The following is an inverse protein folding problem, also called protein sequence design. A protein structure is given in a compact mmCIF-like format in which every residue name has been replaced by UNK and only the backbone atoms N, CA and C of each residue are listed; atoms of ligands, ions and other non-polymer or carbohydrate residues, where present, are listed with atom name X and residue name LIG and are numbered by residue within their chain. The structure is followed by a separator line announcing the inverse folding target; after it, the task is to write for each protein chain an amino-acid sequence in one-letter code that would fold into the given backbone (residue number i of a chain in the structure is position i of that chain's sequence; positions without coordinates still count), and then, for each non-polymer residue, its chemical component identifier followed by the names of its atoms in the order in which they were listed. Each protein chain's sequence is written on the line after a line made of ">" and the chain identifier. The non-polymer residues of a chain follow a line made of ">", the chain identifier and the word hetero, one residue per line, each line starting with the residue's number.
data_IF_561861413138
#
_entry.id   IF_561861413138
#
_cell.length_a   1.000
_cell.length_b   1.000
_cell.length_c   1.000
_cell.angle_alpha   90.00
_cell.angle_beta   90.00
_cell.angle_gamma   90.00
#
_symmetry.space_group_name_H-M   'P 1'
#
loop_
_entity.id
_entity.type
_entity.pdbx_description
1 polymer ?
#
# COMPACT_ATOMS: atom_id res chain seq x y z
N UNK A 1 -2.92 -18.30 23.49
CA UNK A 1 -2.20 -18.81 22.09
C UNK A 1 -0.93 -18.31 21.41
N UNK A 2 -0.03 -18.93 20.85
CA UNK A 2 1.18 -19.15 20.85
C UNK A 2 0.85 -17.98 19.43
N UNK A 3 2.14 -17.29 19.54
CA UNK A 3 2.33 -16.12 18.38
C UNK A 3 3.25 -16.72 16.82
N UNK A 4 2.29 -16.81 15.91
CA UNK A 4 2.69 -17.41 14.73
C UNK A 4 4.31 -17.08 14.12
N UNK A 5 5.20 -18.02 14.86
CA UNK A 5 6.72 -17.24 14.17
C UNK A 5 6.70 -16.77 13.10
N UNK A 6 6.22 -17.31 11.95
CA UNK A 6 6.76 -17.48 10.48
C UNK A 6 6.37 -15.64 10.11
N UNK A 7 5.09 -15.22 10.29
CA UNK A 7 3.96 -14.40 10.44
C UNK A 7 4.64 -12.97 11.14
N UNK A 8 5.24 -13.23 11.88
CA UNK A 8 5.82 -11.86 12.76
C UNK A 8 6.70 -11.94 12.29
N UNK A 9 7.98 -12.54 11.65
CA UNK A 9 9.30 -12.61 11.27
C UNK A 9 8.83 -11.55 9.64
N UNK A 10 8.06 -12.29 8.94
CA UNK A 10 7.62 -12.27 7.72
C UNK A 10 7.10 -10.08 7.46
N UNK A 11 6.32 -10.05 8.95
CA UNK A 11 6.18 -8.56 8.63
C UNK A 11 6.44 -7.63 9.46
N UNK A 12 7.57 -7.94 10.78
CA UNK A 12 8.39 -6.59 10.60
C UNK A 12 9.65 -7.16 11.65
N UNK A 13 9.55 -8.29 12.27
CA UNK A 13 10.76 -9.08 12.57
C UNK A 13 11.91 -9.56 11.53
N UNK A 14 11.98 -9.15 10.09
CA UNK A 14 13.03 -9.79 9.51
C UNK A 14 14.16 -8.37 9.16
N UNK A 15 13.07 -7.33 9.54
CA UNK A 15 14.25 -5.91 9.30
C UNK A 15 14.17 -5.40 10.68
N UNK A 16 13.69 -5.55 11.66
CA UNK A 16 14.13 -5.14 12.95
C UNK A 16 15.40 -4.89 13.54
N UNK A 17 16.07 -5.77 13.25
CA UNK A 17 18.10 -5.22 13.63
C UNK A 17 18.36 -4.20 12.21
N UNK A 18 17.68 -4.20 11.32
CA UNK A 18 18.65 -3.75 10.60
C UNK A 18 17.36 -1.98 10.15
N UNK A 19 16.76 -2.14 11.17
CA UNK A 19 15.87 -0.01 11.04
C UNK A 19 16.17 0.48 12.26
N UNK A 20 17.04 1.42 11.64
CA UNK A 20 17.43 2.50 13.13
C UNK A 20 17.26 3.61 12.66
N UNK A 21 17.21 4.37 13.83
CA UNK A 21 16.85 6.19 13.06
C UNK A 21 16.02 6.76 12.22
N UNK A 22 14.74 6.14 12.59
CA UNK A 22 13.53 6.61 11.74
C UNK A 22 13.15 7.80 11.73
N UNK A 23 13.00 9.11 11.03
CA UNK A 23 12.70 10.39 11.50
C UNK A 23 11.26 10.28 11.69
N UNK A 24 10.78 11.52 13.25
CA UNK A 24 9.74 11.52 13.54
C UNK A 24 8.52 11.61 12.31
N UNK A 25 7.42 11.20 12.56
CA UNK A 25 6.71 10.00 13.65
C UNK A 25 6.88 8.85 13.07
N UNK A 26 7.49 8.38 11.95
CA UNK A 26 7.61 6.92 11.30
C UNK A 26 8.64 6.32 12.38
N UNK A 27 7.83 4.86 12.94
CA UNK A 27 8.39 4.01 13.24
C UNK A 27 8.15 2.68 13.05
N UNK A 28 8.90 1.75 13.75
CA UNK A 28 8.59 0.37 13.23
C UNK A 28 7.56 -0.14 13.90
N UNK A 29 5.84 -0.12 13.02
CA UNK A 29 4.84 -0.51 13.55
C UNK A 29 4.75 -2.63 14.04
N UNK A 30 4.11 -2.82 14.63
CA UNK A 30 4.05 -4.54 15.49
C UNK A 30 2.53 -4.61 15.36
N UNK A 31 2.29 -5.03 14.24
CA UNK A 31 0.85 -5.44 14.50
C UNK A 31 0.33 -6.32 15.50
N UNK A 32 -0.91 -6.25 16.08
CA UNK A 32 -1.02 -7.72 16.52
C UNK A 32 -1.51 -8.80 16.08
N UNK A 33 -1.09 -9.92 15.90
CA UNK A 33 -1.28 -10.98 14.65
C UNK A 33 -1.88 -12.01 15.28
N UNK A 34 -3.38 -12.20 14.76
CA UNK A 34 -3.93 -13.64 15.25
C UNK A 34 -4.31 -14.83 14.05
N UNK A 35 -4.65 -15.57 14.17
CA UNK A 35 -5.16 -16.50 13.96
C UNK A 35 -6.50 -16.62 13.78
N UNK A 36 -7.28 -16.69 12.25
CA UNK A 36 -8.74 -16.70 12.57
C UNK A 36 -9.15 -17.88 12.60
N UNK A 37 -10.37 -18.04 13.70
CA UNK A 37 -11.11 -19.20 14.16
C UNK A 37 -11.24 -20.41 13.31
N UNK A 38 -11.23 -19.64 12.28
CA UNK A 38 -11.83 -21.01 11.25
C UNK A 38 -10.70 -20.94 10.19
N UNK A 39 -10.27 -22.01 9.70
CA UNK A 39 -8.81 -22.05 8.73
C UNK A 39 -10.25 -22.58 7.35
N UNK A 40 -9.63 -21.68 6.60
CA UNK A 40 -9.84 -21.52 5.03
C UNK A 40 -9.61 -22.85 4.57
N UNK A 41 -9.80 -24.01 3.89
CA UNK A 41 -9.41 -25.00 3.28
C UNK A 41 -8.96 -24.49 1.84
N UNK A 42 -7.78 -25.28 1.57
CA UNK A 42 -6.92 -24.79 0.35
C UNK A 42 -7.44 -25.72 -0.84
N UNK A 43 -8.31 -24.86 -2.13
CA UNK A 43 -8.76 -25.55 -3.02
C UNK A 43 -7.85 -25.52 -3.92
N UNK A 44 -7.43 -26.91 -4.52
CA UNK A 44 -6.47 -26.99 -5.94
C UNK A 44 -7.42 -26.32 -7.15
N UNK A 45 -7.31 -25.09 -6.97
CA UNK A 45 -7.89 -24.48 -8.42
C UNK A 45 -7.43 -23.61 -9.07
N UNK A 46 -7.76 -23.28 -10.06
CA UNK A 46 -6.24 -22.38 -10.83
C UNK A 46 -7.17 -20.88 -10.34
N UNK A 47 -6.24 -20.26 -9.89
CA UNK A 47 -6.93 -18.39 -9.95
C UNK A 47 -7.53 -17.83 -10.21
N UNK A 48 -8.63 -16.99 -10.47
CA UNK A 48 -9.31 -16.14 -11.00
C UNK A 48 -8.37 -15.00 -11.80
N UNK A 49 -8.47 -15.06 -13.06
CA UNK A 49 -7.94 -13.82 -13.72
C UNK A 49 -8.21 -12.33 -13.71
N UNK A 50 -9.18 -12.21 -12.31
CA UNK A 50 -9.85 -10.93 -12.36
C UNK A 50 -8.88 -10.60 -11.00
N UNK A 51 -9.44 -9.40 -10.21
CA UNK A 51 -9.24 -9.10 -9.07
C UNK A 51 -10.59 -7.83 -9.09
N UNK A 52 -10.93 -7.95 -7.55
CA UNK A 52 -12.39 -7.19 -6.95
C UNK A 52 -11.33 -6.10 -6.15
N UNK A 53 -11.89 -5.14 -6.38
CA UNK A 53 -11.16 -4.14 -5.20
C UNK A 53 -12.76 -2.96 -5.17
N UNK A 54 -12.65 -3.11 -3.65
CA UNK A 54 -14.19 -1.63 -2.76
C UNK A 54 -13.52 -1.08 -2.38
N UNK A 55 -14.15 -0.06 -2.01
CA UNK A 55 -13.68 1.36 -0.97
C UNK A 55 -15.33 1.37 -0.26
N UNK A 56 -15.31 2.29 0.77
CA UNK A 56 -16.57 2.12 1.68
C UNK A 56 -17.17 3.21 0.99
N UNK A 57 -16.88 4.25 0.12
CA UNK A 57 -17.18 5.79 -0.40
C UNK A 57 -17.64 5.34 -2.07
N UNK A 58 -17.91 3.82 -2.09
CA UNK A 58 -18.02 3.62 -3.27
C UNK A 58 -19.18 2.90 -3.40
N UNK A 59 -20.46 2.72 -4.48
CA UNK A 59 -21.57 1.72 -4.38
C UNK A 59 -21.41 0.55 -4.58
N UNK A 60 -20.66 0.40 -5.66
CA UNK A 60 -20.31 -0.99 -6.51
C UNK A 60 -18.79 -1.31 -6.61
N UNK A 61 -18.39 -2.50 -6.54
CA UNK A 61 -16.90 -3.00 -6.37
C UNK A 61 -16.58 -2.92 -7.84
N UNK A 62 -15.40 -2.28 -7.95
CA UNK A 62 -14.55 -2.36 -9.30
C UNK A 62 -14.18 -3.68 -9.64
N UNK A 63 -14.34 -4.58 -10.97
CA UNK A 63 -14.15 -5.73 -11.36
C UNK A 63 -13.01 -5.69 -12.38
N UNK A 64 -11.46 -5.67 -11.90
CA UNK A 64 -10.29 -4.96 -12.73
C UNK A 64 -9.83 -6.49 -13.11
N UNK A 65 -9.49 -6.53 -14.47
CA UNK A 65 -8.52 -7.86 -15.00
C UNK A 65 -6.98 -7.22 -14.71
N UNK A 66 -6.15 -9.02 -14.12
CA UNK A 66 -5.51 -9.05 -13.68
C UNK A 66 -4.08 -8.65 -14.46
N UNK A 67 -4.78 -8.70 -15.78
CA UNK A 67 -3.60 -8.73 -16.76
C UNK A 67 -3.15 -7.50 -17.71
N UNK A 68 -4.34 -6.88 -17.53
CA UNK A 68 -4.41 -5.66 -17.91
C UNK A 68 -4.27 -4.79 -17.01
N UNK A 69 -4.68 -4.61 -15.62
CA UNK A 69 -5.07 -3.66 -14.88
C UNK A 69 -5.97 -2.82 -14.79
N UNK A 70 -7.36 -2.99 -15.95
CA UNK A 70 -8.23 -1.80 -16.46
C UNK A 70 -9.05 -3.09 -16.20
N UNK A 71 -10.52 -2.25 -16.18
CA UNK A 71 -12.02 -2.93 -16.01
C UNK A 71 -12.12 -3.32 -17.20
N UNK A 72 -13.35 -4.37 -17.23
CA UNK A 72 -13.99 -4.49 -18.69
C UNK A 72 -13.99 -3.53 -19.61
N UNK A 73 -14.65 -2.67 -19.00
CA UNK A 73 -14.81 -0.92 -20.17
C UNK A 73 -13.44 -1.01 -21.03
N UNK A 74 -12.67 -1.02 -20.45
CA UNK A 74 -10.97 -0.93 -20.60
C UNK A 74 -10.84 0.93 -19.79
N UNK A 75 -11.78 1.22 -18.70
CA UNK A 75 -11.50 2.29 -18.11
C UNK A 75 -10.41 1.80 -17.01
N UNK A 76 -9.43 2.96 -16.61
CA UNK A 76 -8.60 2.66 -15.40
C UNK A 76 -9.08 2.27 -14.27
N UNK A 77 -8.56 1.52 -13.39
CA UNK A 77 -9.07 1.42 -12.11
C UNK A 77 -9.00 2.50 -11.34
N UNK A 78 -10.12 2.92 -10.37
CA UNK A 78 -9.41 3.77 -9.33
C UNK A 78 -8.09 4.05 -8.19
N UNK A 79 -7.92 2.73 -8.24
CA UNK A 79 -6.45 2.60 -7.53
C UNK A 79 -5.07 2.52 -8.17
N UNK A 80 -5.52 3.32 -9.67
CA UNK A 80 -4.07 3.24 -10.75
C UNK A 80 -3.61 4.34 -10.07
N UNK A 81 -2.20 4.46 -10.81
CA UNK A 81 -1.13 5.33 -9.99
C UNK A 81 -2.06 6.93 -10.19
N UNK A 82 -2.52 6.95 -11.73
CA UNK A 82 -3.68 8.56 -12.34
C UNK A 82 -4.31 8.40 -11.56
N UNK A 83 -5.18 7.58 -11.43
CA UNK A 83 -6.75 7.77 -10.61
C UNK A 83 -6.35 8.52 -8.95
N UNK A 84 -5.01 7.74 -8.15
CA UNK A 84 -4.74 8.05 -7.08
C UNK A 84 -3.98 9.61 -6.91
N UNK A 85 -3.05 9.94 -8.38
CA UNK A 85 -3.05 11.12 -7.87
C UNK A 85 -3.63 12.04 -8.23
N UNK A 86 -4.75 11.94 -9.53
CA UNK A 86 -5.64 12.97 -9.14
C UNK A 86 -6.50 13.51 -7.88
N UNK A 87 -6.81 12.31 -7.57
CA UNK A 87 -7.19 12.40 -6.08
C UNK A 87 -6.46 13.30 -5.00
N UNK A 88 -5.57 13.16 -5.26
CA UNK A 88 -4.30 13.54 -4.30
C UNK A 88 -3.70 15.02 -4.72
N UNK A 89 -3.97 15.54 -5.96
CA UNK A 89 -3.45 16.86 -6.49
C UNK A 89 -5.00 17.70 -6.25
N UNK A 90 -6.12 16.86 -5.76
CA UNK A 90 -7.43 17.73 -5.58
C UNK A 90 -7.24 18.05 -4.26
N UNK A 91 -6.64 17.34 -3.28
CA UNK A 91 -6.74 17.70 -1.95
C UNK A 91 -5.52 18.52 -1.36
N UNK A 92 -4.55 18.56 -2.13
CA UNK A 92 -3.34 19.56 -1.99
C UNK A 92 -4.02 20.96 -2.50
N UNK A 93 -4.56 21.06 -3.52
CA UNK A 93 -4.94 22.15 -3.64
C UNK A 93 -6.06 23.01 -2.77
N UNK A 94 -6.78 22.00 -1.77
CA UNK A 94 -8.35 22.65 -0.99
C UNK A 94 -7.56 22.26 0.60
N UNK A 95 -6.36 21.63 0.65
CA UNK A 95 -5.48 21.54 2.42
C UNK A 95 -4.81 22.66 2.25
N UNK A 96 -4.46 23.71 3.41
CA UNK A 96 -3.33 23.98 3.46
C UNK A 96 -1.81 23.09 4.06
N UNK A 97 -0.85 23.70 3.60
CA UNK A 97 0.27 23.24 2.90
C UNK A 97 0.10 22.72 4.54
N UNK A 98 0.57 21.26 4.37
CA UNK A 98 0.86 20.66 5.72
C UNK A 98 2.54 21.23 6.28
N UNK A 99 2.63 21.77 7.78
CA UNK A 99 4.05 22.60 8.11
C UNK A 99 5.24 20.95 7.38
N UNK A 100 5.89 21.61 6.53
CA UNK A 100 7.29 21.04 6.63
C UNK A 100 7.87 20.81 7.11
N UNK A 101 7.84 19.80 8.17
CA UNK A 101 8.51 18.95 9.56
C UNK A 101 9.92 19.77 8.59
N UNK A 102 10.72 20.43 8.51
CA UNK A 102 12.10 20.70 8.58
C UNK A 102 12.84 19.22 9.43
N UNK A 103 13.00 18.25 8.29
CA UNK A 103 14.45 17.24 9.15
C UNK A 103 15.04 17.84 8.47
N UNK A 104 16.03 18.03 10.19
CA UNK A 104 17.52 18.58 10.03
C UNK A 104 18.05 17.31 9.56
N UNK A 105 18.54 17.80 8.06
CA UNK A 105 19.37 16.75 7.01
C UNK A 105 20.81 16.38 7.84
N UNK A 106 21.14 15.18 8.82
CA UNK A 106 21.87 15.43 9.23
C UNK A 106 23.04 14.86 8.14
N UNK A 107 23.90 16.16 7.91
CA UNK A 107 24.70 16.92 6.61
C UNK A 107 25.64 16.18 6.71
N UNK A 108 26.45 14.96 7.19
CA UNK A 108 27.57 14.11 7.15
C UNK A 108 27.30 12.76 6.60
N UNK A 109 25.86 12.45 6.12
CA UNK A 109 26.08 11.20 5.44
C UNK A 109 25.03 11.15 4.63
N UNK A 110 24.56 11.97 3.18
CA UNK A 110 23.82 11.86 2.29
C UNK A 110 24.58 12.56 1.35
N UNK A 111 24.82 11.93 -0.07
CA UNK A 111 24.49 12.15 -1.17
C UNK A 111 23.15 12.07 -1.63
N UNK A 112 22.07 12.20 -1.04
CA UNK A 112 20.75 12.46 -1.79
C UNK A 112 20.45 13.87 -1.87
N UNK A 113 20.77 14.85 -1.37
CA UNK A 113 20.34 16.33 -1.13
C UNK A 113 19.77 16.85 -2.49
N UNK A 114 19.68 16.32 -3.52
CA UNK A 114 19.32 16.66 -4.91
C UNK A 114 18.27 15.94 -5.82
N UNK A 115 17.17 15.75 -5.23
CA UNK A 115 15.93 14.73 -5.62
C UNK A 115 14.78 15.25 -5.44
N UNK A 116 14.29 16.50 -4.99
CA UNK A 116 13.06 16.97 -4.28
C UNK A 116 13.00 18.21 -5.73
N UNK A 117 13.55 18.34 -6.55
CA UNK A 117 13.65 19.65 -7.49
C UNK A 117 12.77 18.51 -8.84
N UNK A 118 12.73 17.45 -9.58
CA UNK A 118 12.66 17.14 -10.30
C UNK A 118 11.59 15.83 -10.25
N UNK A 119 10.57 15.66 -9.29
CA UNK A 119 9.59 14.84 -9.14
C UNK A 119 8.70 14.63 -10.11
N UNK A 120 8.25 15.36 -11.46
CA UNK A 120 7.77 16.00 -12.21
C UNK A 120 7.84 14.75 -13.31
N UNK A 121 8.68 14.48 -13.62
CA UNK A 121 9.39 12.78 -14.30
C UNK A 121 9.70 11.10 -13.84
N UNK A 122 9.27 11.02 -12.52
CA UNK A 122 9.59 9.57 -11.93
C UNK A 122 8.57 9.61 -10.60
N UNK A 123 7.57 9.38 -10.77
CA UNK A 123 6.19 9.29 -9.17
C UNK A 123 6.14 7.87 -8.78
N UNK A 124 7.44 7.06 -9.61
CA UNK A 124 7.19 5.56 -9.99
C UNK A 124 7.47 4.91 -8.49
N UNK A 125 8.17 5.34 -7.23
CA UNK A 125 8.26 4.97 -5.92
C UNK A 125 7.85 4.85 -4.42
N UNK A 126 6.72 5.46 -4.78
CA UNK A 126 5.89 5.58 -2.91
C UNK A 126 4.89 5.88 -2.72
N UNK A 127 3.94 4.61 -3.62
CA UNK A 127 2.60 4.60 -2.95
C UNK A 127 2.73 3.27 -3.08
N UNK A 128 2.72 2.42 -2.60
CA UNK A 128 2.46 0.84 -2.29
C UNK A 128 2.05 0.95 -0.97
N UNK A 129 1.06 1.77 -0.59
CA UNK A 129 0.24 1.78 0.61
C UNK A 129 -1.04 0.15 0.42
N UNK A 130 -0.67 -0.75 0.72
CA UNK A 130 -1.17 -2.30 1.06
C UNK A 130 -2.72 -1.95 0.92
N UNK A 131 -3.01 -2.03 -0.37
CA UNK A 131 -4.08 -2.32 -0.81
C UNK A 131 -4.21 -4.54 -0.63
N UNK A 132 -5.08 -4.57 0.55
CA UNK A 132 -5.15 -5.84 1.17
C UNK A 132 -6.42 -5.95 0.07
N UNK A 133 -5.56 -7.44 -1.21
CA UNK A 133 -6.49 -8.09 -1.37
C UNK A 133 -7.42 -8.49 -1.15
N UNK A 134 -8.35 -8.72 -0.21
CA UNK A 134 -9.53 -9.35 -0.13
C UNK A 134 -10.04 -10.51 -0.86
N UNK A 135 -9.52 -11.17 -1.51
CA UNK A 135 -9.93 -12.15 -2.52
C UNK A 135 -11.18 -13.03 -1.82
N UNK A 136 -12.58 -12.27 -2.22
CA UNK A 136 -13.79 -12.53 -1.58
C UNK A 136 -14.16 -13.90 -2.44
N UNK A 137 -13.87 -14.88 -1.91
CA UNK A 137 -14.49 -16.11 -2.59
C UNK A 137 -15.25 -16.83 -1.80
N UNK A 138 -16.37 -16.04 -1.91
CA UNK A 138 -17.79 -16.51 -1.50
C UNK A 138 -18.00 -17.79 -2.38
N UNK A 139 -17.74 -18.92 -1.99
CA UNK A 139 -18.69 -20.38 -2.75
C UNK A 139 -20.07 -20.11 -2.34
N UNK A 140 -21.21 -20.69 -3.23
CA UNK A 140 -21.98 -20.89 -3.06
C UNK A 140 -22.87 -21.68 -1.87
#
# INVERSE_FOLDING_TARGET
>A
MSPCPWSCRAICGRIEAYISCLPPPFHLARPLLSRAASAEARTPARAPSFSVAWCATQPLPELINATTGKLESGQPSLLCKQSMFARWHYLVKRLPLLPQIQYQVIDHLSPYKLFLSDCTNNFAEWYCTLIVFIEYNKAA
#
